data_IF_902645198956
#
_entry.id   IF_902645198956
#
_cell.length_a   1.000
_cell.length_b   1.000
_cell.length_c   1.000
_cell.angle_alpha   90.00
_cell.angle_beta   90.00
_cell.angle_gamma   90.00
#
_symmetry.space_group_name_H-M   'P 1'
#
loop_
_entity.id
_entity.type
_entity.pdbx_description
1 polymer ?
#
# COMPACT_ATOMS: atom_id res chain seq x y z
N UNK A 1 -21.99 -4.22 -16.16
CA UNK A 1 -20.84 -4.28 -16.60
C UNK A 1 -19.85 -4.61 -15.20
N UNK A 2 -18.96 -5.40 -14.82
CA UNK A 2 -18.05 -4.47 -13.53
C UNK A 2 -17.09 -3.32 -14.53
N UNK A 3 -16.85 -2.71 -13.94
CA UNK A 3 -16.05 -1.61 -14.19
C UNK A 3 -14.45 -2.49 -13.82
N UNK A 4 -13.84 -1.97 -14.64
CA UNK A 4 -12.00 -2.31 -14.38
C UNK A 4 -11.49 -1.88 -12.72
N UNK A 5 -10.79 -2.68 -11.68
CA UNK A 5 -10.39 -2.13 -10.52
C UNK A 5 -9.90 -1.16 -11.00
N UNK A 6 -9.48 0.02 -10.15
CA UNK A 6 -8.11 1.24 -10.17
C UNK A 6 -6.89 0.61 -9.77
N UNK A 7 -5.77 0.57 -10.18
CA UNK A 7 -4.25 0.17 -9.79
C UNK A 7 -3.70 1.20 -9.08
N UNK A 8 -3.52 0.86 -7.69
CA UNK A 8 -2.92 2.29 -6.59
C UNK A 8 -1.81 1.59 -6.52
N UNK A 9 -0.62 2.05 -6.29
CA UNK A 9 0.75 2.00 -5.82
C UNK A 9 0.80 3.03 -4.26
N UNK A 10 1.26 2.21 -3.28
CA UNK A 10 0.95 2.36 -2.22
C UNK A 10 2.52 2.62 -1.68
N UNK A 11 2.66 3.93 -1.52
CA UNK A 11 4.33 4.06 -0.58
C UNK A 11 4.42 4.91 0.73
N UNK A 12 4.91 3.80 1.81
CA UNK A 12 4.76 3.81 3.30
C UNK A 12 3.00 3.68 3.53
N UNK A 13 3.25 2.50 4.53
CA UNK A 13 2.82 1.76 4.93
C UNK A 13 2.72 1.59 6.83
N UNK A 14 2.61 2.59 7.07
CA UNK A 14 2.31 2.50 8.55
C UNK A 14 0.84 3.17 9.00
N UNK A 15 0.49 3.53 9.83
CA UNK A 15 -0.86 3.37 10.37
C UNK A 15 -1.91 4.18 9.47
N UNK A 16 -1.67 5.38 8.54
CA UNK A 16 -2.27 6.15 7.63
C UNK A 16 -2.15 5.38 6.21
N UNK A 17 -1.33 4.18 5.99
CA UNK A 17 -1.00 3.99 4.51
C UNK A 17 -1.69 2.40 4.37
N UNK A 18 -2.16 2.08 5.67
CA UNK A 18 -2.50 0.55 5.59
C UNK A 18 -3.59 0.76 5.84
N UNK A 19 -4.63 1.69 6.74
CA UNK A 19 -5.89 2.47 6.53
C UNK A 19 -6.41 2.65 5.24
N UNK A 20 -5.67 3.73 4.62
CA UNK A 20 -5.87 3.64 3.77
C UNK A 20 -5.95 2.69 2.42
N UNK A 21 -5.07 1.54 2.58
CA UNK A 21 -4.80 0.51 1.60
C UNK A 21 -6.20 -0.09 1.74
N UNK A 22 -6.38 -0.29 3.12
CA UNK A 22 -7.62 -0.98 3.65
C UNK A 22 -8.98 -0.85 2.78
N UNK A 23 -9.49 0.72 3.32
CA UNK A 23 -10.15 1.43 3.20
C UNK A 23 -10.42 1.40 1.04
N UNK A 24 -9.67 1.42 0.77
CA UNK A 24 -9.75 1.25 -1.14
C UNK A 24 -9.88 -0.23 -1.41
N UNK A 25 -9.16 -1.10 -1.06
CA UNK A 25 -9.49 -2.65 -1.42
C UNK A 25 -11.01 -2.88 -0.74
N UNK A 26 -11.58 -2.81 0.02
CA UNK A 26 -13.13 -2.47 1.11
C UNK A 26 -14.06 -2.70 0.30
N UNK A 27 -13.74 -1.45 -1.02
CA UNK A 27 -14.75 -1.28 -1.50
C UNK A 27 -14.87 -1.68 -2.58
N UNK A 28 -14.14 -3.00 -2.73
CA UNK A 28 -14.00 -3.36 -4.31
C UNK A 28 -13.59 -3.11 -5.66
N UNK A 29 -13.15 -1.95 -5.44
CA UNK A 29 -13.09 -0.95 -7.22
C UNK A 29 -11.93 -0.76 -7.16
N UNK A 30 -10.47 -1.38 -5.92
CA UNK A 30 -9.04 -0.94 -6.64
C UNK A 30 -8.65 -2.32 -5.44
N UNK A 31 -7.50 -1.90 -6.71
CA UNK A 31 -6.24 -3.09 -6.32
C UNK A 31 -5.27 -2.63 -5.76
N UNK A 32 -4.41 -2.77 -4.42
CA UNK A 32 -3.11 -2.25 -3.83
C UNK A 32 -2.27 -2.57 -3.98
N UNK A 33 -1.36 -2.19 -4.69
CA UNK A 33 0.79 -2.58 -4.51
C UNK A 33 1.24 -1.94 -3.57
N UNK A 34 1.35 -2.63 -2.43
CA UNK A 34 2.09 -1.82 -1.53
C UNK A 34 3.26 -2.34 -1.23
N UNK A 35 4.12 -0.45 -1.05
CA UNK A 35 6.02 -1.08 -0.88
C UNK A 35 5.94 -0.79 0.40
N UNK A 36 6.75 -1.95 0.67
CA UNK A 36 6.70 -2.30 2.25
C UNK A 36 8.46 -2.39 2.22
N UNK A 37 9.19 -1.51 2.89
CA UNK A 37 10.83 -1.72 3.04
C UNK A 37 11.29 -2.60 4.47
N UNK A 38 10.84 -1.81 5.23
CA UNK A 38 11.21 -2.75 7.03
C UNK A 38 10.22 -3.68 7.13
N UNK A 39 9.29 -3.65 7.05
CA UNK A 39 8.07 -4.99 7.48
C UNK A 39 7.97 -5.93 6.31
N UNK A 40 8.12 -5.81 5.49
CA UNK A 40 8.00 -6.85 4.32
C UNK A 40 7.48 -8.24 4.55
N UNK A 41 8.55 -8.85 5.61
CA UNK A 41 8.82 -10.00 6.00
C UNK A 41 7.66 -10.19 6.60
N UNK A 42 7.41 -9.06 7.65
CA UNK A 42 6.71 -9.17 8.87
C UNK A 42 4.53 -9.16 8.27
N UNK A 43 4.49 -8.60 7.00
CA UNK A 43 3.25 -8.41 6.24
C UNK A 43 2.99 -9.91 5.30
N UNK A 44 4.01 -10.23 4.76
CA UNK A 44 4.13 -11.50 3.95
C UNK A 44 3.15 -12.51 4.58
N UNK A 45 4.44 -13.19 6.17
CA UNK A 45 3.93 -13.51 6.68
C UNK A 45 2.74 -13.98 7.79
N UNK A 46 2.07 -12.79 7.96
CA UNK A 46 0.76 -12.38 9.15
C UNK A 46 0.55 -11.93 8.58
N UNK A 47 0.45 -10.61 7.62
CA UNK A 47 -0.59 -9.57 7.30
C UNK A 47 -0.19 -8.39 8.00
N UNK A 48 -1.24 -7.49 8.05
CA UNK A 48 -1.89 -6.35 8.91
C UNK A 48 -2.64 -7.13 9.69
N UNK A 49 -2.93 -7.21 11.33
CA UNK A 49 -4.07 -6.84 12.15
C UNK A 49 -4.21 -5.32 12.03
N UNK A 50 -5.52 -5.62 11.97
CA UNK A 50 -6.46 -3.83 12.42
C UNK A 50 -7.60 -4.21 13.22
N UNK A 51 -7.46 -2.98 14.06
CA UNK A 51 -8.14 -2.44 15.42
C UNK A 51 -8.86 -1.12 14.92
N UNK A 52 -10.12 -1.14 14.52
CA UNK A 52 -10.55 0.12 14.30
C UNK A 52 -12.33 0.10 14.65
N UNK A 53 -12.56 1.53 15.11
CA UNK A 53 -13.66 1.56 15.61
C UNK A 53 -14.93 1.50 14.61
N UNK A 54 -14.27 1.98 13.42
CA UNK A 54 -15.19 2.44 12.47
C UNK A 54 -14.95 1.32 11.28
N UNK A 55 -13.87 0.51 10.89
CA UNK A 55 -14.12 -0.55 10.42
C UNK A 55 -14.19 -2.14 11.03
N UNK A 56 -14.18 -2.04 12.32
CA UNK A 56 -14.42 -3.13 13.05
C UNK A 56 -13.01 -3.66 13.57
N UNK A 57 -14.06 -4.26 14.79
CA UNK A 57 -12.49 -4.93 15.47
C UNK A 57 -12.29 -6.39 14.97
N UNK A 58 -10.69 -6.76 15.14
CA UNK A 58 -10.63 -8.46 14.92
C UNK A 58 -10.19 -8.25 12.81
N UNK A 59 -9.85 -7.41 12.00
CA UNK A 59 -9.30 -7.74 11.07
C UNK A 59 -7.56 -8.42 11.32
N UNK A 60 -7.80 -9.28 10.88
CA UNK A 60 -6.80 -9.88 11.38
C UNK A 60 -5.90 -10.37 10.18
N UNK A 61 -4.42 -10.36 10.12
CA UNK A 61 -3.98 -10.64 8.56
C UNK A 61 -4.52 -10.63 7.22
N UNK A 62 -4.63 -9.29 7.51
CA UNK A 62 -5.05 -8.69 5.80
C UNK A 62 -3.89 -8.09 5.08
N UNK A 63 -4.09 -8.15 4.03
CA UNK A 63 -3.15 -8.15 3.17
C UNK A 63 -3.56 -7.35 2.05
N UNK A 64 -2.82 -6.32 1.45
CA UNK A 64 -3.11 -5.60 0.31
C UNK A 64 -3.06 -6.29 -1.20
N UNK A 65 -3.69 -7.05 -2.16
CA UNK A 65 -3.57 -7.39 -3.10
C UNK A 65 -2.48 -7.60 -3.75
N UNK A 66 -1.43 -7.05 -3.71
CA UNK A 66 0.05 -6.96 -4.17
C UNK A 66 0.91 -6.25 -3.20
N UNK A 67 1.90 -7.00 -2.60
CA UNK A 67 3.10 -6.49 -2.05
C UNK A 67 4.29 -6.30 -2.38
N UNK A 68 5.75 -5.60 -2.28
CA UNK A 68 6.86 -5.11 -2.59
C UNK A 68 7.66 -5.20 -2.18
N UNK A 69 8.85 -5.47 -2.33
CA UNK A 69 10.23 -4.68 -1.41
C UNK A 69 10.24 -3.06 -1.87
N UNK A 70 10.24 -3.35 -3.30
CA UNK A 70 11.11 -1.96 -3.79
C UNK A 70 9.32 -1.73 -4.63
N UNK A 71 9.80 0.02 -5.00
CA UNK A 71 9.46 0.60 -6.09
C UNK A 71 9.56 -0.30 -7.58
N UNK A 72 8.33 -0.59 -8.19
CA UNK A 72 8.26 -1.55 -9.30
C UNK A 72 8.73 -0.31 -10.26
N UNK A 73 9.79 -1.14 -11.29
CA UNK A 73 9.94 -0.07 -12.71
C UNK A 73 9.23 -0.67 -13.62
N UNK A 74 8.10 0.09 -13.91
CA UNK A 74 6.80 -0.19 -14.77
C UNK A 74 7.13 -0.65 -16.19
N UNK A 75 8.82 0.20 -16.92
CA UNK A 75 8.80 -0.13 -17.89
C UNK A 75 10.07 -1.37 -18.15
N UNK A 76 10.63 -1.48 -17.39
CA UNK A 76 11.49 -2.58 -16.77
C UNK A 76 10.76 -4.39 -16.76
N UNK A 77 10.05 -4.41 -16.05
CA UNK A 77 9.18 -5.20 -15.40
C UNK A 77 7.87 -5.26 -16.23
N UNK A 78 7.66 -4.39 -17.43
CA UNK A 78 6.55 -5.29 -18.61
C UNK A 78 4.97 -5.18 -17.95
N UNK A 79 5.18 -4.29 -16.47
CA UNK A 79 3.72 -3.93 -16.08
C UNK A 79 2.90 -3.12 -16.23
N UNK A 80 1.64 -3.43 -16.19
CA UNK A 80 0.50 -1.82 -16.09
C UNK A 80 0.77 -0.44 -15.46
N UNK A 81 0.79 0.27 -16.24
CA UNK A 81 0.99 1.32 -14.97
C UNK A 81 -0.11 1.75 -14.12
N UNK A 82 0.46 2.56 -12.92
CA UNK A 82 -0.89 2.77 -12.03
C UNK A 82 -1.44 3.90 -12.33
N UNK A 83 -2.98 3.60 -12.19
CA UNK A 83 -3.67 4.80 -11.76
C UNK A 83 -3.67 6.17 -10.92
N UNK A 84 -3.07 5.71 -9.77
CA UNK A 84 -3.01 6.62 -8.59
C UNK A 84 -1.41 5.89 -7.75
N UNK A 85 -0.82 6.75 -7.18
CA UNK A 85 0.10 6.77 -6.26
C UNK A 85 0.07 7.65 -5.03
N UNK A 86 -0.24 6.75 -3.57
CA UNK A 86 -0.43 7.40 -2.72
C UNK A 86 0.64 7.43 -1.53
N UNK A 87 1.40 8.48 -1.39
CA UNK A 87 2.25 8.40 -0.37
C UNK A 87 2.31 9.15 1.06
N UNK A 88 2.23 8.24 1.92
CA UNK A 88 1.72 8.56 3.03
C UNK A 88 3.12 8.24 4.42
N UNK A 89 4.19 8.63 3.79
CA UNK A 89 5.18 8.80 4.30
C UNK A 89 5.03 10.20 5.53
N UNK A 90 5.98 10.26 7.16
CA UNK A 90 5.97 11.22 7.31
C UNK A 90 6.91 12.51 6.55
N UNK A 91 6.17 13.91 7.03
CA UNK A 91 6.87 14.82 6.24
C UNK A 91 7.57 15.49 7.36
N UNK A 92 9.05 15.48 7.64
CA UNK A 92 9.93 16.68 8.29
C UNK A 92 10.66 17.25 7.81
N UNK A 93 10.24 18.24 8.15
CA UNK A 93 11.05 19.56 7.64
C UNK A 93 12.39 19.93 7.72
N UNK A 94 12.76 19.55 8.67
CA UNK A 94 14.35 19.32 8.86
C UNK A 94 15.07 18.23 8.28
N UNK A 95 14.80 17.57 7.19
CA UNK A 95 15.38 16.09 6.89
C UNK A 95 15.42 16.74 5.38
N UNK A 96 16.63 16.50 4.72
CA UNK A 96 17.41 16.87 3.35
C UNK A 96 16.44 15.68 2.27
N UNK A 97 15.81 15.96 1.60
CA UNK A 97 15.79 15.01 0.65
C UNK A 97 16.58 13.90 0.28
N UNK A 98 16.69 12.83 1.01
CA UNK A 98 18.10 12.03 0.76
C UNK A 98 17.46 10.81 -0.20
N UNK A 99 16.73 11.75 -1.42
CA UNK A 99 16.43 10.44 -2.65
C UNK A 99 18.18 11.09 -3.48
N UNK A 100 18.50 9.29 -3.60
CA UNK A 100 19.62 8.97 -4.79
C UNK A 100 18.38 7.93 -5.35
N UNK A 101 18.39 8.90 -6.52
CA UNK A 101 17.83 8.35 -7.91
C UNK A 101 18.57 7.50 -8.64
#
# INVERSE_FOLDING_TARGET
MAHPKVKVLSVGMGGVGTMAAYALEIGGRAEVTAVLRSNFEAVQKKGFDIDSLEHGHDIKGWRPTHIRRTIPNVAEEELSGFDYIVVTTKSIPEIPLRWKI
#
